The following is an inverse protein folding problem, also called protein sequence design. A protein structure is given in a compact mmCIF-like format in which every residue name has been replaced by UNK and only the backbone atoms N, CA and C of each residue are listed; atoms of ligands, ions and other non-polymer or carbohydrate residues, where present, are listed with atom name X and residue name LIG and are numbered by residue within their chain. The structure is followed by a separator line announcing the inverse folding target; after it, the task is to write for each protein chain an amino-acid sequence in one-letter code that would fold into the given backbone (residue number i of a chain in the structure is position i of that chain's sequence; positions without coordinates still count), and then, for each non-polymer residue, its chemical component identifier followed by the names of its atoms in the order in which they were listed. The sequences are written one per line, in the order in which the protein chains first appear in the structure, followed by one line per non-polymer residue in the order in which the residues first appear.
data_IF_824434878976
#
_entry.id   IF_824434878976
#
_cell.length_a   1.000
_cell.length_b   1.000
_cell.length_c   1.000
_cell.angle_alpha   90.00
_cell.angle_beta   90.00
_cell.angle_gamma   90.00
#
_symmetry.space_group_name_H-M   'P 1'
#
loop_
_entity.id
_entity.type
_entity.pdbx_description
1 polymer ?
#
# COMPACT_ATOMS: atom_id res chain seq x y z
N UNK A 1 9.90 7.62 -7.25
CA UNK A 1 10.79 7.68 -6.00
C UNK A 1 10.87 7.66 -4.82
N UNK A 2 9.95 8.64 -3.93
CA UNK A 2 9.50 8.54 -2.32
C UNK A 2 8.96 7.18 -2.07
N UNK A 3 8.52 6.76 -2.44
CA UNK A 3 8.46 5.56 -1.75
C UNK A 3 9.47 4.52 -1.33
N UNK A 4 10.34 4.40 -2.18
CA UNK A 4 11.56 3.35 -2.18
C UNK A 4 12.78 4.48 -1.23
N UNK A 5 12.63 5.57 -0.85
CA UNK A 5 13.36 6.15 -0.59
C UNK A 5 12.92 6.39 1.21
N UNK A 6 11.43 6.15 1.66
CA UNK A 6 11.05 6.15 2.88
C UNK A 6 10.78 4.40 3.16
N UNK A 7 10.58 3.81 2.18
CA UNK A 7 11.07 1.96 2.26
C UNK A 7 12.23 1.53 3.26
N UNK A 8 13.51 2.20 2.36
CA UNK A 8 14.88 2.08 2.84
C UNK A 8 15.23 2.61 4.27
N UNK A 9 13.97 3.81 5.18
CA UNK A 9 14.74 3.89 6.21
C UNK A 9 13.43 3.53 7.46
N UNK A 10 12.62 3.02 6.90
CA UNK A 10 11.40 2.00 7.66
C UNK A 10 12.01 0.59 8.10
N UNK A 11 11.90 0.46 9.70
CA UNK A 11 12.15 -1.15 10.20
C UNK A 11 11.21 -1.87 9.69
N UNK A 12 11.82 -3.19 9.79
CA UNK A 12 10.81 -3.97 9.03
C UNK A 12 9.69 -4.77 10.44
N UNK A 13 9.43 -4.20 11.00
CA UNK A 13 8.60 -4.31 12.20
C UNK A 13 7.20 -3.10 11.46
N UNK A 14 7.53 -2.37 10.43
CA UNK A 14 5.84 -1.45 9.81
C UNK A 14 5.31 -2.12 8.46
N UNK A 15 4.38 -2.51 9.11
CA UNK A 15 3.29 -3.13 7.92
C UNK A 15 2.97 -1.70 6.90
N UNK A 16 3.56 -2.21 5.71
CA UNK A 16 3.59 -1.44 4.26
C UNK A 16 2.50 -1.62 3.13
N UNK A 17 2.17 -0.67 2.76
CA UNK A 17 0.91 -1.25 1.89
C UNK A 17 1.36 0.03 0.51
N UNK A 18 2.28 -1.05 -0.70
CA UNK A 18 2.30 0.21 -1.72
C UNK A 18 0.95 -0.02 -3.06
N UNK A 19 0.66 0.44 -3.23
CA UNK A 19 -0.34 0.93 -4.63
C UNK A 19 0.33 2.16 -5.29
N UNK A 20 0.25 1.13 -6.97
CA UNK A 20 1.05 1.83 -7.66
C UNK A 20 0.48 1.58 -9.04
N UNK A 21 0.39 2.10 -10.44
CA UNK A 21 -0.07 1.46 -11.41
C UNK A 21 1.47 0.79 -12.37
N UNK A 22 2.41 0.82 -12.03
CA UNK A 22 3.25 0.39 -12.23
C UNK A 22 3.69 -0.50 -11.66
N UNK A 23 3.51 -2.13 -12.00
CA UNK A 23 4.41 -3.20 -11.38
C UNK A 23 5.53 -3.15 -10.75
N UNK A 24 6.91 -2.59 -12.14
CA UNK A 24 8.23 -2.55 -11.67
C UNK A 24 8.54 -1.59 -9.94
N UNK A 25 7.18 -0.46 -9.72
CA UNK A 25 7.85 0.33 -8.97
C UNK A 25 7.52 -0.66 -7.19
N UNK A 26 5.92 -1.02 -7.66
CA UNK A 26 5.86 -2.11 -6.75
C UNK A 26 6.69 -3.42 -6.17
N UNK A 27 7.41 -3.94 -7.61
CA UNK A 27 7.80 -4.80 -7.01
C UNK A 27 9.15 -4.89 -6.08
N UNK A 28 10.04 -3.49 -6.44
CA UNK A 28 11.08 -2.85 -6.16
C UNK A 28 10.96 -2.60 -4.52
N UNK A 29 9.82 -2.47 -4.10
CA UNK A 29 9.34 -2.07 -2.76
C UNK A 29 9.03 -3.23 -1.96
N UNK A 30 8.14 -3.93 -2.42
CA UNK A 30 7.99 -5.27 -1.92
C UNK A 30 8.84 -6.16 -1.76
N UNK A 31 9.97 -6.14 -2.32
CA UNK A 31 11.07 -7.47 -2.29
C UNK A 31 12.24 -6.58 -0.86
N UNK A 32 12.13 -5.39 -0.86
CA UNK A 32 13.23 -5.19 0.23
C UNK A 32 12.67 -5.22 1.69
N UNK A 33 12.23 -6.50 1.74
CA UNK A 33 12.16 -7.08 3.28
C UNK A 33 11.18 -7.02 4.70
N UNK A 34 10.49 -6.03 4.18
CA UNK A 34 9.38 -5.90 5.02
C UNK A 34 8.52 -7.60 5.00
N UNK A 35 8.71 -8.50 5.84
CA UNK A 35 7.53 -9.44 6.29
C UNK A 35 6.83 -8.70 5.95
N UNK A 36 5.68 -7.89 6.20
CA UNK A 36 4.13 -7.67 5.78
C UNK A 36 3.87 -5.95 5.02
N UNK A 37 4.99 -6.59 3.57
CA UNK A 37 4.70 -5.53 2.78
C UNK A 37 3.55 -6.36 1.64
N UNK A 38 2.71 -5.46 1.14
CA UNK A 38 1.52 -5.92 0.44
C UNK A 38 1.69 -4.86 -0.68
N UNK A 39 1.63 -5.39 -1.80
CA UNK A 39 1.77 -4.80 -3.48
C UNK A 39 0.48 -4.57 -3.71
N UNK A 40 -0.31 -3.66 -4.36
CA UNK A 40 -1.51 -3.82 -5.04
C UNK A 40 -0.91 -2.40 -6.45
N UNK A 41 -1.39 -3.34 -7.70
CA UNK A 41 -1.09 -2.83 -8.54
C UNK A 41 -2.61 -1.97 -9.67
N UNK A 42 -2.65 -0.93 -9.42
CA UNK A 42 -3.80 -0.32 -10.12
C UNK A 42 -3.53 1.66 -10.10
N UNK A 43 -4.29 2.35 -10.59
CA UNK A 43 -4.89 3.18 -10.61
C UNK A 43 -5.07 3.98 -9.16
N UNK A 44 -4.17 5.10 -8.76
CA UNK A 44 -4.23 5.41 -7.27
C UNK A 44 -5.61 6.60 -7.30
N UNK A 45 -6.36 6.79 -8.32
CA UNK A 45 -7.05 7.53 -8.62
C UNK A 45 -8.72 6.82 -8.42
N UNK A 46 -8.51 5.78 -8.63
CA UNK A 46 -9.80 4.86 -8.99
C UNK A 46 -9.54 3.91 -7.36
N UNK A 47 -8.61 3.80 -6.46
CA UNK A 47 -8.29 2.86 -5.89
C UNK A 47 -8.71 3.79 -4.29
N UNK A 48 -8.19 4.72 -4.03
CA UNK A 48 -9.26 5.79 -3.29
C UNK A 48 -10.29 5.91 -2.73
N UNK A 49 -11.03 6.50 -3.69
CA UNK A 49 -12.21 6.47 -3.63
C UNK A 49 -12.85 5.08 -3.15
N UNK A 50 -12.69 3.90 -3.54
CA UNK A 50 -12.76 2.52 -3.22
C UNK A 50 -12.81 1.70 -1.57
N UNK A 51 -10.99 2.43 -1.99
CA UNK A 51 -10.95 2.39 -0.26
C UNK A 51 -11.81 3.01 0.92
N UNK A 52 -12.39 4.37 0.41
CA UNK A 52 -12.56 5.11 1.60
C UNK A 52 -14.41 4.53 1.48
N UNK A 53 -14.63 3.95 0.67
CA UNK A 53 -16.53 3.10 0.61
C UNK A 53 -16.18 2.08 1.59
N UNK A 54 -15.41 1.25 1.24
CA UNK A 54 -15.11 0.10 2.33
C UNK A 54 -14.56 0.33 3.61
N UNK A 55 -14.15 1.30 3.40
CA UNK A 55 -13.69 1.98 5.51
C UNK A 55 -14.88 2.47 6.16
N UNK A 56 -15.85 2.97 4.97
CA UNK A 56 -17.56 3.77 5.43
C UNK A 56 -18.42 2.26 5.93
N UNK A 57 -18.16 1.59 4.81
CA UNK A 57 -19.11 0.49 5.26
C UNK A 57 -18.61 -0.75 6.31
N UNK A 58 -17.50 -0.75 6.71
CA UNK A 58 -16.97 -1.30 7.82
C UNK A 58 -16.98 -0.94 9.48
N UNK A 59 -17.10 1.06 9.19
CA UNK A 59 -17.33 1.47 10.41
C UNK A 59 -18.79 1.15 10.72
N UNK A 60 -19.89 1.35 9.55
CA UNK A 60 -21.53 0.52 9.64
C UNK A 60 -21.43 -0.17 10.56
N UNK A 61 -20.57 -1.57 9.99
CA UNK A 61 -20.77 -2.99 10.51
C UNK A 61 -20.35 -3.43 11.94
N UNK A 62 -19.25 -2.04 12.20
CA UNK A 62 -18.49 -2.73 13.70
C UNK A 62 -19.64 -1.71 14.51
N UNK A 63 -20.76 -1.02 14.27
CA UNK A 63 -21.04 0.06 15.10
C UNK A 63 -22.21 -0.21 16.00
#
# INVERSE_FOLDING_TARGET
LHSIAIGNMLPSTVRVVCVDINPSVVLKLVDRGTAQSVGVISDVGAFLPILADELSRLKILRG
#
